data_IF_868369616600
#
_entry.id   IF_868369616600
#
_cell.length_a   1.000
_cell.length_b   1.000
_cell.length_c   1.000
_cell.angle_alpha   90.00
_cell.angle_beta   90.00
_cell.angle_gamma   90.00
#
_symmetry.space_group_name_H-M   'P 1'
#
loop_
_entity.id
_entity.type
_entity.pdbx_description
1 polymer ?
#
# COMPACT_ATOMS: atom_id res chain seq x y z
N UNK A 1 5.00 4.43 -15.91
CA UNK A 1 5.04 3.93 -14.60
C UNK A 1 4.05 5.02 -13.55
N UNK A 2 3.40 4.70 -13.07
CA UNK A 2 2.02 5.46 -12.37
C UNK A 2 1.89 5.20 -10.84
N UNK A 3 1.86 6.25 -10.10
CA UNK A 3 1.09 6.49 -8.84
C UNK A 3 0.13 5.50 -8.81
N UNK A 4 0.08 4.52 -7.15
CA UNK A 4 -1.39 4.29 -7.16
C UNK A 4 -2.31 4.87 -7.27
N UNK A 5 -3.51 4.92 -7.94
CA UNK A 5 -4.78 5.04 -7.53
C UNK A 5 -5.06 5.33 -6.67
N UNK A 6 -6.48 6.31 -6.19
CA UNK A 6 -6.69 6.64 -4.49
C UNK A 6 -7.51 5.30 -4.77
N UNK A 7 -8.33 4.92 -5.36
CA UNK A 7 -9.23 3.54 -5.21
C UNK A 7 -8.31 2.05 -4.87
N UNK A 8 -6.89 1.93 -5.80
CA UNK A 8 -5.87 1.14 -5.68
C UNK A 8 -5.67 1.32 -3.42
N UNK A 9 -5.42 2.54 -3.44
CA UNK A 9 -5.48 2.82 -1.67
C UNK A 9 -6.36 2.41 -1.06
N UNK A 10 -7.97 2.40 -1.57
CA UNK A 10 -9.11 2.26 -0.36
C UNK A 10 -9.73 0.60 -0.67
N UNK A 11 -8.95 -0.02 -1.47
CA UNK A 11 -8.38 -1.73 -1.77
C UNK A 11 -7.81 -1.75 -0.91
N UNK A 12 -6.38 -1.70 -0.86
CA UNK A 12 -5.42 -1.97 0.54
C UNK A 12 -6.11 -1.70 1.39
N UNK A 13 -6.58 -0.24 1.72
CA UNK A 13 -7.05 -0.17 3.20
C UNK A 13 -8.41 0.34 3.20
N UNK A 14 -9.28 -0.65 2.91
CA UNK A 14 -10.65 -0.59 3.08
C UNK A 14 -11.64 0.88 4.81
N UNK A 15 -10.76 0.60 5.25
CA UNK A 15 -10.88 1.84 6.22
C UNK A 15 -11.02 3.29 5.69
N UNK A 16 -10.42 3.49 4.54
CA UNK A 16 -10.01 4.39 3.81
C UNK A 16 -11.60 5.11 3.09
N UNK A 17 -12.52 4.15 3.27
CA UNK A 17 -13.83 4.34 2.61
C UNK A 17 -14.41 5.20 3.13
N UNK A 18 -14.71 4.55 4.40
CA UNK A 18 -15.35 5.43 5.32
C UNK A 18 -14.97 7.16 5.48
N UNK A 19 -13.68 7.40 5.04
CA UNK A 19 -13.69 8.75 4.98
C UNK A 19 -13.43 9.63 4.05
N UNK A 20 -14.23 9.24 2.72
CA UNK A 20 -14.40 10.03 1.54
C UNK A 20 -15.46 10.96 1.92
N UNK A 21 -14.44 12.39 1.20
CA UNK A 21 -15.77 13.23 1.54
C UNK A 21 -16.05 13.99 2.98
N UNK A 22 -15.40 12.96 3.93
CA UNK A 22 -15.55 13.47 5.08
C UNK A 22 -15.16 14.43 5.86
N UNK A 23 -15.56 15.76 6.63
CA UNK A 23 -14.47 16.74 7.31
C UNK A 23 -13.78 16.10 8.18
N UNK A 24 -12.95 16.84 8.28
CA UNK A 24 -12.04 16.50 9.41
C UNK A 24 -12.08 17.53 10.44
N UNK A 25 -12.53 17.37 11.30
CA UNK A 25 -12.76 18.53 12.42
C UNK A 25 -11.87 18.58 13.45
N UNK A 26 -11.33 17.69 14.04
CA UNK A 26 -10.56 17.01 14.85
C UNK A 26 -8.43 16.71 14.33
N UNK A 27 -7.64 17.44 14.81
CA UNK A 27 -6.37 16.89 14.95
C UNK A 27 -6.04 14.99 14.65
N UNK A 28 -7.30 14.27 15.69
CA UNK A 28 -7.02 12.94 15.38
C UNK A 28 -7.37 12.45 14.63
N UNK A 29 -9.11 12.74 14.05
CA UNK A 29 -8.98 12.54 12.76
C UNK A 29 -8.42 12.75 11.49
N UNK A 30 -7.54 13.65 11.17
CA UNK A 30 -6.62 14.60 10.10
C UNK A 30 -5.73 13.20 10.66
N UNK A 31 -5.29 13.02 11.63
CA UNK A 31 -3.93 11.92 12.07
C UNK A 31 -4.27 10.92 11.55
N UNK A 32 -5.36 9.98 11.84
CA UNK A 32 -5.92 8.59 11.71
C UNK A 32 -5.96 8.51 9.68
N UNK A 33 -6.62 9.75 9.53
CA UNK A 33 -6.99 9.58 8.08
C UNK A 33 -5.53 9.45 7.08
N UNK A 34 -4.71 10.04 7.57
CA UNK A 34 -3.00 10.56 6.92
C UNK A 34 -2.41 9.12 7.54
N UNK A 35 -2.26 8.94 8.46
CA UNK A 35 -1.83 7.32 8.66
C UNK A 35 -2.39 5.97 7.66
N UNK A 36 -3.52 5.88 7.88
CA UNK A 36 -4.24 5.08 6.77
C UNK A 36 -3.64 5.06 5.38
N UNK A 37 -3.71 6.16 4.60
CA UNK A 37 -3.00 6.63 3.33
C UNK A 37 -1.31 6.08 3.94
N UNK A 38 -0.68 6.50 4.68
CA UNK A 38 0.60 5.93 4.65
C UNK A 38 0.51 4.19 4.80
N UNK A 39 -0.14 3.71 5.27
CA UNK A 39 -0.19 2.49 5.50
C UNK A 39 -0.62 1.43 4.36
N UNK A 40 -1.73 2.40 3.49
CA UNK A 40 -2.13 1.80 2.16
C UNK A 40 -0.80 1.86 1.02
N UNK A 41 0.35 3.22 1.06
CA UNK A 41 1.28 3.45 0.37
C UNK A 41 2.69 2.29 0.26
N UNK A 42 2.28 1.76 2.01
CA UNK A 42 3.64 0.84 2.22
C UNK A 42 3.07 -0.40 1.88
N UNK A 43 1.76 -0.93 1.94
CA UNK A 43 1.12 -1.96 1.34
C UNK A 43 1.32 -1.90 -0.24
N UNK A 44 0.66 -0.64 -1.15
CA UNK A 44 1.35 -0.42 -2.19
C UNK A 44 2.73 -1.07 -2.53
N UNK A 45 3.92 -0.30 -2.35
CA UNK A 45 5.03 -0.40 -2.83
C UNK A 45 5.37 -2.11 -1.89
N UNK A 46 4.95 -2.82 -1.13
CA UNK A 46 5.32 -4.42 -0.95
C UNK A 46 4.76 -4.86 -1.51
N UNK A 47 3.34 -4.72 -2.38
CA UNK A 47 2.78 -5.00 -3.33
C UNK A 47 3.44 -5.30 -4.58
N UNK A 48 4.08 -3.88 -5.40
CA UNK A 48 4.97 -3.45 -6.31
C UNK A 48 6.28 -4.27 -6.11
N UNK A 49 6.37 -4.61 -5.10
CA UNK A 49 8.24 -5.39 -4.88
C UNK A 49 7.87 -6.66 -5.56
N UNK A 50 6.53 -7.17 -5.11
CA UNK A 50 6.41 -8.77 -5.86
C UNK A 50 5.81 -9.03 -6.90
N UNK A 51 5.21 -7.91 -7.49
CA UNK A 51 4.21 -8.41 -8.61
C UNK A 51 4.84 -7.39 -9.99
N UNK A 52 5.39 -6.16 -10.00
CA UNK A 52 5.76 -5.64 -11.06
C UNK A 52 6.98 -5.74 -10.83
N UNK A 53 7.59 -6.05 -12.20
CA UNK A 53 9.17 -6.23 -12.55
C UNK A 53 9.40 -5.05 -13.14
N UNK A 54 8.86 -4.19 -13.57
CA UNK A 54 9.13 -2.40 -14.14
C UNK A 54 9.54 -1.83 -12.67
N UNK A 55 8.80 -1.80 -11.45
CA UNK A 55 8.65 -1.39 -10.37
C UNK A 55 10.23 -0.93 -10.50
N UNK A 56 10.73 0.14 -9.64
CA UNK A 56 11.93 0.41 -8.94
C UNK A 56 12.13 -0.57 -8.00
N UNK A 57 11.19 -1.03 -6.54
CA UNK A 57 10.69 -1.69 -5.69
C UNK A 57 10.73 -3.25 -6.04
N UNK A 58 10.91 -3.35 -7.23
CA UNK A 58 10.48 -5.15 -7.76
C UNK A 58 11.68 -5.65 -7.13
N UNK A 59 11.27 -7.29 -6.47
CA UNK A 59 12.59 -7.95 -6.44
C UNK A 59 12.46 -8.98 -6.94
N UNK A 60 13.40 -9.66 -8.10
CA UNK A 60 13.20 -10.88 -8.57
C UNK A 60 13.19 -12.01 -7.67
N UNK A 61 12.10 -12.85 -8.07
CA UNK A 61 11.75 -14.43 -7.48
C UNK A 61 12.12 -15.09 -8.76
N UNK A 62 13.10 -15.89 -8.64
CA UNK A 62 13.85 -16.94 -9.58
C UNK A 62 12.54 -18.01 -9.86
N UNK A 63 12.23 -18.40 -8.85
CA UNK A 63 11.09 -19.86 -8.45
C UNK A 63 9.84 -19.18 -8.87
N UNK A 64 8.98 -19.93 -9.74
CA UNK A 64 7.55 -20.05 -9.48
C UNK A 64 7.28 -20.28 -7.99
N UNK A 65 8.01 -21.01 -6.83
CA UNK A 65 7.59 -21.31 -5.95
C UNK A 65 8.70 -21.01 -5.18
N UNK A 66 8.42 -19.76 -4.34
CA UNK A 66 9.52 -18.91 -3.50
C UNK A 66 9.34 -19.34 -1.51
N UNK A 67 10.06 -18.84 -0.91
CA UNK A 67 10.39 -19.18 0.59
C UNK A 67 9.71 -17.67 0.84
N UNK A 68 8.68 -17.49 1.47
CA UNK A 68 8.51 -16.11 1.63
C UNK A 68 9.43 -15.07 2.46
N UNK A 69 10.10 -15.83 3.85
CA UNK A 69 11.06 -15.27 4.51
C UNK A 69 12.63 -15.04 3.42
N UNK A 70 12.88 -15.67 2.49
CA UNK A 70 13.73 -14.86 1.58
C UNK A 70 13.29 -13.50 1.07
N UNK A 71 12.22 -13.58 0.40
CA UNK A 71 11.58 -12.61 -0.54
C UNK A 71 11.98 -11.03 1.06
N UNK A 72 11.12 -11.17 1.98
CA UNK A 72 10.67 -10.07 2.96
C UNK A 72 12.56 -10.19 3.43
N UNK A 73 13.10 -10.92 3.71
CA UNK A 73 14.75 -10.46 4.27
C UNK A 73 15.29 -9.42 3.00
N UNK A 74 15.34 -9.87 1.44
CA UNK A 74 15.27 -9.14 0.36
C UNK A 74 14.88 -7.71 0.03
N UNK A 75 13.52 -7.11 0.50
CA UNK A 75 12.74 -6.47 1.18
C UNK A 75 13.01 -5.60 2.04
N UNK A 76 13.47 -6.11 3.06
CA UNK A 76 13.99 -5.43 4.26
C UNK A 76 14.94 -4.89 4.09
N UNK A 77 16.47 -5.73 3.38
CA UNK A 77 17.34 -5.55 2.83
C UNK A 77 17.65 -4.24 2.04
N UNK A 78 16.80 -3.95 1.02
CA UNK A 78 16.57 -3.03 0.11
C UNK A 78 15.91 -1.75 0.35
N UNK A 79 15.05 -2.11 1.66
CA UNK A 79 14.41 -0.44 2.27
C UNK A 79 15.28 -0.42 3.13
N UNK A 80 16.05 -0.71 4.49
CA UNK A 80 16.79 -0.47 5.31
C UNK A 80 17.69 0.51 4.88
N UNK A 81 18.08 0.75 3.39
CA UNK A 81 19.28 1.65 3.18
C UNK A 81 18.29 3.17 2.75
N UNK A 82 17.10 3.05 2.76
CA UNK A 82 15.87 4.50 2.63
C UNK A 82 15.13 4.42 3.07
N UNK A 83 14.92 3.46 4.36
CA UNK A 83 14.04 3.94 5.61
C UNK A 83 13.21 5.16 6.21
N UNK A 84 14.82 6.24 6.22
CA UNK A 84 14.70 7.38 6.43
C UNK A 84 14.12 8.28 5.54
N UNK A 85 13.91 8.45 4.25
CA UNK A 85 13.72 8.59 2.97
C UNK A 85 11.99 8.88 3.34
N UNK A 86 11.21 10.33 2.75
CA UNK A 86 10.02 10.48 2.59
C UNK A 86 9.20 9.70 1.73
N UNK A 87 7.66 9.93 1.91
CA UNK A 87 6.76 9.63 0.64
C UNK A 87 7.11 10.05 -0.55
N UNK A 88 7.90 11.45 -0.69
CA UNK A 88 7.85 11.71 -2.11
C UNK A 88 9.01 11.34 -2.63
N UNK A 89 10.08 10.87 -1.63
CA UNK A 89 11.09 10.26 -2.11
C UNK A 89 10.69 9.51 -2.99
N UNK A 90 9.41 8.21 -2.22
CA UNK A 90 9.67 6.78 -2.94
C UNK A 90 8.60 7.30 -3.84
N UNK A 91 7.63 7.79 -3.97
CA UNK A 91 6.62 8.28 -5.23
C UNK A 91 7.44 9.04 -6.28
N UNK A 92 8.29 9.65 -6.07
CA UNK A 92 9.24 9.92 -6.99
C UNK A 92 10.34 8.92 -8.16
N UNK A 93 10.62 8.29 -7.55
CA UNK A 93 11.62 6.80 -7.99
C UNK A 93 10.05 6.62 -9.37
N UNK A 94 8.90 6.50 -9.17
CA UNK A 94 8.07 5.52 -10.24
C UNK A 94 7.19 6.68 -10.97
N UNK A 95 7.37 8.14 -10.53
CA UNK A 95 6.49 8.74 -11.28
C UNK A 95 7.27 10.51 -11.03
N UNK A 96 6.97 11.22 -12.75
CA UNK A 96 6.97 12.52 -12.31
C UNK A 96 6.57 13.57 -11.45
N UNK A 97 7.43 14.61 -11.21
CA UNK A 97 6.64 15.67 -10.24
C UNK A 97 5.35 16.09 -10.90
N UNK A 98 4.96 16.18 -11.58
CA UNK A 98 3.58 16.95 -12.62
C UNK A 98 2.33 15.40 -12.07
N UNK A 99 2.82 14.02 -11.99
CA UNK A 99 2.29 12.96 -11.69
C UNK A 99 2.00 13.02 -10.30
N UNK A 100 2.60 13.56 -9.64
CA UNK A 100 2.82 13.18 -8.18
C UNK A 100 1.70 14.66 -7.79
N UNK A 101 2.10 15.87 -8.07
CA UNK A 101 1.09 17.09 -8.03
C UNK A 101 -0.51 16.61 -8.18
N UNK A 102 -0.86 16.32 -9.31
CA UNK A 102 -2.35 15.47 -9.79
C UNK A 102 -2.69 14.49 -9.00
N UNK A 103 -1.42 13.61 -8.40
CA UNK A 103 -2.09 12.04 -7.70
C UNK A 103 -2.47 13.03 -5.85
N UNK A 104 -1.76 14.07 -5.61
CA UNK A 104 -1.48 14.39 -4.56
C UNK A 104 -2.95 15.31 -4.70
N UNK A 105 -3.65 16.28 -5.75
CA UNK A 105 -4.67 16.54 -5.68
C UNK A 105 -5.70 15.65 -5.90
N UNK A 106 -5.75 14.78 -6.35
CA UNK A 106 -6.80 13.44 -6.21
C UNK A 106 -7.11 13.35 -4.76
N UNK A 107 -6.06 12.92 -3.85
CA UNK A 107 -6.10 12.93 -2.30
C UNK A 107 -6.80 13.91 -1.44
N UNK A 108 -6.67 14.93 -2.22
CA UNK A 108 -7.25 16.44 -1.32
C UNK A 108 -8.57 16.84 -1.69
N UNK A 109 -8.75 16.25 -2.80
CA UNK A 109 -10.35 16.21 -3.11
C UNK A 109 -10.94 14.68 -2.70
N UNK A 110 -10.60 13.86 -2.99
CA UNK A 110 -11.15 12.26 -2.26
C UNK A 110 -10.86 12.75 -0.59
N UNK A 111 -10.47 13.11 0.08
CA UNK A 111 -10.70 13.10 1.49
C UNK A 111 -10.88 14.29 2.09
N UNK A 112 -10.99 15.46 1.39
CA UNK A 112 -10.93 17.01 2.11
C UNK A 112 -9.99 17.01 3.01
N UNK A 113 -8.71 16.89 2.14
CA UNK A 113 -7.29 17.02 2.96
C UNK A 113 -6.61 18.88 2.11
N UNK A 114 -6.66 19.94 3.27
CA UNK A 114 -5.65 20.80 2.63
C UNK A 114 -4.17 20.47 2.05
N UNK A 115 -3.67 21.56 2.07
CA UNK A 115 -2.00 21.74 1.22
C UNK A 115 -1.64 21.11 2.56
N UNK A 116 -1.45 22.01 3.87
CA UNK A 116 -0.81 21.84 4.76
C UNK A 116 -0.60 20.31 5.03
N UNK A 117 -1.67 19.35 5.33
CA UNK A 117 -2.09 18.21 5.50
C UNK A 117 -1.28 17.36 4.37
N UNK A 118 -1.48 17.58 3.55
CA UNK A 118 -0.77 17.04 2.20
C UNK A 118 0.57 17.01 2.12
N UNK A 119 1.51 18.48 2.71
CA UNK A 119 2.28 18.64 3.05
C UNK A 119 3.20 17.59 3.61
N UNK A 120 2.38 17.29 4.97
CA UNK A 120 3.20 17.05 6.26
C UNK A 120 3.03 15.18 5.77
N UNK A 121 1.93 14.32 4.89
CA UNK A 121 2.13 13.41 4.24
C UNK A 121 2.91 12.79 3.91
N UNK A 122 3.06 13.87 2.28
CA UNK A 122 4.60 13.90 2.03
C UNK A 122 5.75 13.78 1.96
N UNK A 123 6.31 14.65 2.85
CA UNK A 123 7.12 15.10 3.88
C UNK A 123 7.76 13.89 5.34
N UNK A 124 6.54 13.08 5.67
CA UNK A 124 6.25 12.12 6.34
C UNK A 124 7.39 10.54 5.94
N UNK A 125 8.18 10.07 6.69
CA UNK A 125 8.95 8.81 6.93
C UNK A 125 8.25 7.45 6.45
N UNK A 126 8.08 6.74 5.24
CA UNK A 126 6.95 5.82 4.95
C UNK A 126 7.12 4.58 5.90
N UNK A 127 8.75 4.21 5.58
CA UNK A 127 9.25 3.22 6.71
C UNK A 127 10.15 2.87 7.44
N UNK A 128 9.85 4.41 7.96
CA UNK A 128 10.16 4.34 9.63
C UNK A 128 9.12 3.84 10.71
N UNK A 129 9.14 2.94 10.73
CA UNK A 129 7.72 2.14 11.43
C UNK A 129 8.87 0.77 12.22
N UNK A 130 8.02 0.50 13.34
CA UNK A 130 8.56 -1.08 14.21
C UNK A 130 8.62 -2.07 12.93
N UNK A 131 9.68 -3.19 13.46
CA UNK A 131 9.76 -4.29 12.42
C UNK A 131 8.23 -5.15 12.61
N UNK A 132 7.83 -4.85 14.01
CA UNK A 132 6.42 -4.89 14.26
C UNK A 132 5.49 -4.69 13.18
N UNK A 133 4.95 -3.26 13.04
CA UNK A 133 4.78 -2.71 12.41
C UNK A 133 4.18 -3.41 10.33
N UNK A 134 6.18 -3.35 10.06
CA UNK A 134 5.91 -4.16 8.80
C UNK A 134 5.88 -5.58 8.67
N UNK A 135 5.86 -5.79 9.93
CA UNK A 135 5.45 -7.71 9.77
C UNK A 135 4.09 -7.72 9.40
N UNK A 136 3.70 -6.96 10.34
CA UNK A 136 1.54 -6.75 10.28
C UNK A 136 1.39 -6.32 8.95
N UNK A 137 2.12 -5.31 8.22
CA UNK A 137 1.86 -5.33 6.66
C UNK A 137 2.28 -6.05 5.46
N UNK A 138 3.07 -7.05 5.80
CA UNK A 138 3.18 -8.16 5.37
C UNK A 138 2.23 -9.14 5.26
N UNK A 139 1.63 -9.59 6.56
CA UNK A 139 0.62 -10.32 7.05
C UNK A 139 -0.96 -10.18 6.60
N UNK A 140 -1.16 -8.85 6.35
CA UNK A 140 -2.21 -8.15 5.70
C UNK A 140 -2.38 -8.49 4.02
N UNK A 141 -1.61 -8.30 3.65
CA UNK A 141 -0.99 -9.21 2.28
C UNK A 141 -1.28 -9.96 1.63
N UNK A 142 -0.98 -10.85 2.83
CA UNK A 142 -0.77 -11.96 2.33
C UNK A 142 -2.43 -12.72 3.04
N UNK A 143 -2.69 -12.57 4.19
CA UNK A 143 -3.91 -13.30 4.58
C UNK A 143 -5.94 -12.54 4.15
N UNK A 144 -5.21 -10.78 3.93
CA UNK A 144 -6.32 -9.80 4.01
C UNK A 144 -6.77 -9.83 2.28
N UNK A 145 -5.52 -9.55 1.51
CA UNK A 145 -5.52 -9.17 0.04
C UNK A 145 -5.08 -10.62 -0.76
N UNK A 146 -5.19 -11.88 0.11
CA UNK A 146 -4.85 -13.02 -0.60
C UNK A 146 -4.22 -13.21 -1.89
N UNK A 147 -2.75 -13.03 -1.87
CA UNK A 147 -2.17 -12.40 -2.77
C UNK A 147 -1.45 -13.51 -3.05
N UNK A 148 -0.89 -14.47 -2.26
CA UNK A 148 -0.24 -15.45 -2.09
C UNK A 148 -0.72 -16.38 -1.93
N UNK A 149 -0.60 -17.85 -2.86
CA UNK A 149 -1.15 -19.25 -2.62
C UNK A 149 0.23 -19.74 -1.36
N UNK A 150 -0.30 -20.84 -0.28
CA UNK A 150 0.69 -21.33 0.32
C UNK A 150 0.67 -22.78 -0.45
N UNK A 151 2.23 -23.44 -0.55
CA UNK A 151 2.12 -24.72 -0.67
C UNK A 151 3.05 -25.23 0.14
N UNK A 152 2.83 -26.08 0.98
CA UNK A 152 3.49 -26.62 1.91
C UNK A 152 4.17 -25.48 2.98
N UNK A 153 5.44 -25.20 2.48
CA UNK A 153 6.22 -24.09 3.41
C UNK A 153 7.00 -22.69 2.16
N UNK A 154 6.25 -23.20 0.96
CA UNK A 154 6.49 -22.39 -0.43
C UNK A 154 5.11 -21.60 -0.39
N UNK A 155 5.40 -20.44 -1.39
CA UNK A 155 4.17 -19.75 -1.99
C UNK A 155 4.69 -19.74 -3.21
N UNK A 156 3.61 -19.33 -3.75
CA UNK A 156 3.12 -18.68 -5.32
C UNK A 156 2.37 -17.54 -5.71
N UNK A 157 2.88 -16.79 -6.39
CA UNK A 157 1.83 -15.52 -6.62
C UNK A 157 0.37 -16.20 -7.17
N UNK A 158 -0.47 -15.19 -6.90
CA UNK A 158 -1.93 -15.34 -7.37
C UNK A 158 -1.38 -14.36 -8.96
N UNK A 159 -1.95 -14.82 -9.99
CA UNK A 159 -1.65 -14.11 -11.11
C UNK A 159 -3.04 -13.66 -11.24
N UNK A 160 -3.99 -13.63 -11.20
CA UNK A 160 -5.27 -12.66 -11.29
C UNK A 160 -5.68 -11.61 -10.00
N UNK A 161 -4.78 -10.93 -10.55
CA UNK A 161 -5.26 -9.49 -9.83
C UNK A 161 -7.36 -8.73 -10.05
N UNK A 162 -7.30 -9.42 -11.21
CA UNK A 162 -8.77 -9.68 -11.74
C UNK A 162 -9.63 -10.35 -10.33
N UNK A 163 -8.90 -11.28 -9.64
CA UNK A 163 -9.66 -12.21 -8.73
C UNK A 163 -9.62 -11.07 -7.66
N UNK A 164 -9.05 -10.57 -7.34
CA UNK A 164 -9.35 -9.64 -5.78
C UNK A 164 -10.30 -8.55 -5.72
N UNK A 165 -10.64 -8.28 -6.85
CA UNK A 165 -12.13 -7.15 -7.35
C UNK A 165 -13.17 -8.34 -7.07
N UNK A 166 -12.89 -9.64 -7.35
CA UNK A 166 -14.66 -10.56 -7.05
C UNK A 166 -14.47 -11.59 -5.92
N UNK A 167 -13.22 -11.32 -4.80
CA UNK A 167 -12.94 -11.88 -3.14
C UNK A 167 -13.45 -10.46 -2.28
N UNK A 168 -13.44 -9.81 -2.61
CA UNK A 168 -13.64 -8.49 -2.06
C UNK A 168 -15.77 -8.13 -2.05
N UNK A 169 -15.62 -8.50 -3.14
CA UNK A 169 -17.38 -8.15 -3.47
C UNK A 169 -18.36 -9.45 -2.52
N UNK A 170 -17.56 -10.57 -2.64
CA UNK A 170 -17.88 -11.90 -2.01
C UNK A 170 -18.08 -11.68 -0.35
N UNK A 171 -17.18 -11.24 0.22
CA UNK A 171 -17.68 -10.77 1.43
C UNK A 171 -18.33 -10.00 1.80
N UNK A 172 -18.28 -8.54 1.00
CA UNK A 172 -19.50 -7.63 1.28
C UNK A 172 -20.84 -7.87 1.25
N UNK A 173 -20.96 -9.07 -0.19
CA UNK A 173 -22.00 -9.51 -0.08
C UNK A 173 -22.84 -10.52 0.91
N UNK A 174 -21.98 -11.36 1.89
CA UNK A 174 -22.12 -12.01 2.32
C UNK A 174 -22.14 -11.41 3.82
N UNK A 175 -21.70 -10.29 4.10
CA UNK A 175 -22.11 -9.46 5.34
C UNK A 175 -23.41 -8.13 5.34
N UNK A 176 -23.92 -8.02 4.09
CA UNK A 176 -25.19 -7.35 4.04
C UNK A 176 -26.31 -8.15 4.08
N UNK A 177 -26.23 -9.53 3.98
CA UNK A 177 -27.56 -10.63 4.07
C UNK A 177 -27.20 -11.27 5.25
N UNK A 178 -26.93 -10.88 6.38
CA UNK A 178 -26.88 -11.24 7.46
C UNK A 178 -27.06 -10.31 8.84
#
# INVERSE_FOLDING_TARGET
MNLPSVSVLEELHPGLIGLINTDKTTDAQIKNCLQLIQCSLRLWIIRESLYNSNSEWFISIDEELFKLADWKKDFINKFLKIKDQTIEYFLLLEASSDQLKAWIKNLQDRYNLNDSQTETLIKSKLFNVTHRTLNNDFQRLLKDLKLLERTENKYKKINDLKKLENGIKEEKYIRSNF
#
